data_IF_679308837650
#
_entry.id   IF_679308837650
#
_cell.length_a   1.000
_cell.length_b   1.000
_cell.length_c   1.000
_cell.angle_alpha   90.00
_cell.angle_beta   90.00
_cell.angle_gamma   90.00
#
_symmetry.space_group_name_H-M   'P 1'
#
loop_
_entity.id
_entity.type
_entity.pdbx_description
1 polymer ?
#
# COMPACT_ATOMS: atom_id res chain seq x y z
N UNK A 1 11.05 -33.36 69.30
CA UNK A 1 11.55 -34.62 69.12
C UNK A 1 10.54 -35.43 68.58
N UNK A 2 10.19 -36.81 68.03
CA UNK A 2 9.88 -37.17 67.15
C UNK A 2 8.37 -38.03 67.22
N UNK A 3 7.69 -38.41 66.09
CA UNK A 3 6.98 -39.15 66.04
C UNK A 3 5.27 -39.36 66.15
N UNK A 4 4.90 -40.47 64.75
CA UNK A 4 3.71 -40.67 64.78
C UNK A 4 2.22 -40.41 64.87
N UNK A 5 1.63 -41.27 63.99
CA UNK A 5 0.59 -41.99 63.26
C UNK A 5 -0.84 -41.53 64.11
N UNK A 6 -1.72 -41.66 63.70
CA UNK A 6 -2.27 -42.14 62.38
C UNK A 6 -3.49 -43.75 63.14
N UNK A 7 -4.92 -43.26 62.01
CA UNK A 7 -5.88 -44.03 62.01
C UNK A 7 -7.06 -43.51 63.54
N UNK A 8 -8.30 -43.42 63.32
CA UNK A 8 -9.25 -43.88 61.86
C UNK A 8 -10.47 -44.19 62.97
N UNK A 9 -11.55 -44.26 62.55
CA UNK A 9 -13.10 -44.36 63.10
C UNK A 9 -13.91 -43.74 63.49
N UNK A 10 -15.13 -43.76 61.92
CA UNK A 10 -16.68 -43.38 62.49
C UNK A 10 -17.18 -42.71 63.63
N UNK A 11 -18.20 -41.77 62.99
CA UNK A 11 -19.48 -41.37 63.50
C UNK A 11 -20.45 -41.76 64.76
N UNK A 12 -22.10 -41.46 65.06
CA UNK A 12 -22.49 -40.48 64.58
C UNK A 12 -22.64 -39.18 65.80
N UNK A 13 -23.93 -39.12 66.05
CA UNK A 13 -25.65 -38.69 65.84
C UNK A 13 -25.85 -37.33 66.49
N UNK A 14 -27.04 -36.87 65.51
CA UNK A 14 -28.03 -35.91 65.47
C UNK A 14 -27.65 -34.59 66.60
N UNK A 15 -28.59 -33.88 66.72
CA UNK A 15 -29.37 -32.87 66.79
C UNK A 15 -29.78 -31.54 66.02
N UNK A 16 -31.10 -30.37 66.32
CA UNK A 16 -32.23 -30.86 66.19
C UNK A 16 -32.82 -29.65 64.99
N UNK A 17 -33.98 -29.95 64.36
CA UNK A 17 -35.21 -29.50 64.66
C UNK A 17 -35.78 -27.90 64.68
N UNK A 18 -36.99 -27.49 63.63
CA UNK A 18 -37.72 -27.29 63.89
C UNK A 18 -38.39 -26.60 62.33
N UNK A 19 -39.28 -26.77 61.78
CA UNK A 19 -40.93 -26.50 61.80
C UNK A 19 -41.04 -25.15 61.41
N UNK A 20 -41.94 -24.90 60.80
CA UNK A 20 -43.43 -25.43 60.58
C UNK A 20 -44.27 -25.06 59.13
N UNK A 21 -44.92 -25.91 58.55
CA UNK A 21 -46.01 -25.59 57.56
C UNK A 21 -45.96 -25.16 56.15
N UNK A 22 -47.03 -24.89 55.46
CA UNK A 22 -48.12 -25.21 55.32
C UNK A 22 -48.53 -26.13 53.72
N UNK A 23 -48.62 -27.25 54.28
CA UNK A 23 -49.85 -28.20 53.26
C UNK A 23 -50.07 -27.68 51.38
N UNK A 24 -49.50 -28.60 50.42
CA UNK A 24 -50.16 -28.94 49.22
C UNK A 24 -51.59 -28.91 49.15
N UNK A 25 -52.20 -28.78 48.04
CA UNK A 25 -52.05 -28.99 46.50
C UNK A 25 -51.98 -27.62 45.71
N UNK A 26 -52.67 -27.84 44.27
CA UNK A 26 -52.39 -29.09 43.27
C UNK A 26 -51.79 -28.94 42.06
N UNK A 27 -51.35 -29.81 41.33
CA UNK A 27 -50.87 -29.77 39.67
C UNK A 27 -51.42 -28.81 38.71
N UNK A 28 -50.69 -28.47 38.17
CA UNK A 28 -49.94 -28.28 36.93
C UNK A 28 -49.11 -27.74 36.11
N UNK A 29 -47.96 -28.69 35.91
CA UNK A 29 -46.93 -27.74 35.57
C UNK A 29 -46.59 -28.48 34.18
N UNK A 30 -46.70 -27.35 33.10
CA UNK A 30 -46.22 -27.54 32.06
C UNK A 30 -44.90 -26.60 31.77
N UNK A 31 -43.84 -28.04 31.68
CA UNK A 31 -42.46 -28.22 31.28
C UNK A 31 -42.11 -27.75 29.79
N UNK A 32 -42.33 -26.73 29.41
CA UNK A 32 -41.90 -26.51 28.34
C UNK A 32 -40.44 -26.54 27.97
N UNK A 33 -40.25 -27.77 28.27
CA UNK A 33 -38.09 -28.09 27.16
C UNK A 33 -38.38 -27.38 26.08
N UNK A 34 -37.54 -25.47 26.05
CA UNK A 34 -37.91 -25.30 25.17
C UNK A 34 -35.98 -25.38 24.79
N UNK A 35 -35.84 -26.66 23.85
CA UNK A 35 -34.28 -26.75 23.56
C UNK A 35 -34.04 -25.47 22.62
N UNK A 36 -33.60 -24.22 23.42
CA UNK A 36 -32.62 -23.34 22.35
C UNK A 36 -31.84 -24.27 22.05
N UNK A 37 -31.86 -24.40 20.61
CA UNK A 37 -31.10 -24.51 19.50
C UNK A 37 -30.17 -23.28 19.60
N UNK A 38 -28.92 -22.98 20.44
CA UNK A 38 -27.76 -22.30 20.26
C UNK A 38 -27.17 -22.46 18.90
N UNK A 39 -27.29 -22.55 18.10
CA UNK A 39 -26.62 -22.53 16.80
C UNK A 39 -25.71 -22.24 16.84
N UNK A 40 -24.24 -23.13 17.25
CA UNK A 40 -22.97 -22.65 16.58
C UNK A 40 -22.13 -22.16 15.85
N UNK A 41 -23.65 -21.29 15.38
CA UNK A 41 -22.36 -20.12 14.50
C UNK A 41 -21.47 -19.40 15.01
N UNK A 42 -20.41 -20.66 15.02
CA UNK A 42 -19.06 -20.16 15.29
C UNK A 42 -18.67 -18.31 14.77
N UNK A 43 -18.77 -17.40 15.34
CA UNK A 43 -18.34 -16.00 15.29
C UNK A 43 -16.86 -16.24 13.85
N UNK A 44 -17.01 -16.49 12.94
CA UNK A 44 -16.46 -16.17 12.12
C UNK A 44 -15.80 -14.88 12.02
N UNK A 45 -14.58 -14.45 12.20
CA UNK A 45 -14.36 -13.19 12.28
C UNK A 45 -14.19 -12.84 10.62
N UNK A 46 -15.23 -11.70 10.42
CA UNK A 46 -15.56 -11.17 8.87
C UNK A 46 -14.30 -10.90 8.58
N UNK A 47 -14.21 -11.54 7.22
CA UNK A 47 -12.96 -11.35 6.65
C UNK A 47 -12.74 -9.95 5.87
N UNK A 48 -13.76 -9.37 5.51
CA UNK A 48 -13.95 -8.14 5.56
C UNK A 48 -13.13 -7.32 6.58
N UNK A 49 -13.94 -7.72 7.95
CA UNK A 49 -13.16 -7.08 9.24
C UNK A 49 -11.92 -6.89 9.15
N UNK A 50 -11.41 -8.39 9.42
CA UNK A 50 -10.36 -8.49 9.32
C UNK A 50 -9.09 -8.24 8.34
N UNK A 51 -9.71 -8.01 7.22
CA UNK A 51 -8.82 -7.37 5.83
C UNK A 51 -8.69 -5.94 6.39
N UNK A 52 -9.67 -5.18 6.75
CA UNK A 52 -10.04 -3.44 6.93
C UNK A 52 -8.80 -2.80 8.19
N UNK A 53 -9.01 -3.96 9.38
CA UNK A 53 -8.51 -4.29 10.50
C UNK A 53 -6.67 -4.19 10.25
N UNK A 54 -6.44 -4.96 9.30
CA UNK A 54 -5.14 -5.79 8.34
C UNK A 54 -4.51 -4.37 8.07
N UNK A 55 -4.96 -3.68 7.02
CA UNK A 55 -4.60 -2.27 5.92
C UNK A 55 -4.78 -0.92 6.98
N UNK A 56 -5.74 -1.18 8.10
CA UNK A 56 -5.59 0.09 9.49
C UNK A 56 -4.18 -0.14 10.13
N UNK A 57 -3.99 -1.18 10.70
CA UNK A 57 -2.75 -1.80 11.13
C UNK A 57 -1.63 -1.64 10.37
N UNK A 58 -1.46 -1.79 9.28
CA UNK A 58 -0.22 -1.18 7.90
C UNK A 58 -0.19 0.22 8.13
N UNK A 59 -1.11 0.78 7.99
CA UNK A 59 -1.03 1.99 7.66
C UNK A 59 -0.73 2.81 9.27
N UNK A 60 -1.08 2.88 10.59
CA UNK A 60 -0.82 3.28 11.44
C UNK A 60 0.52 2.54 11.85
N UNK A 61 0.82 1.23 11.42
CA UNK A 61 2.12 0.92 11.45
C UNK A 61 2.79 0.18 12.32
N UNK A 62 1.70 -0.49 12.66
CA UNK A 62 1.82 -1.93 12.98
C UNK A 62 1.37 -3.62 12.52
N UNK A 63 2.62 -3.69 11.49
CA UNK A 63 3.16 -4.75 10.61
C UNK A 63 2.72 -6.15 11.42
N UNK A 64 2.84 -6.22 12.90
CA UNK A 64 3.01 -7.50 13.07
C UNK A 64 0.77 -7.62 13.82
N UNK A 65 0.50 -6.92 14.22
CA UNK A 65 -0.78 -6.93 14.01
C UNK A 65 -1.43 -7.31 12.83
N UNK A 66 -1.36 -6.30 12.20
CA UNK A 66 -1.87 -6.50 10.65
C UNK A 66 -0.86 -7.80 9.58
N UNK A 67 -0.10 -8.39 10.16
CA UNK A 67 0.49 -9.68 9.70
C UNK A 67 -0.76 -10.93 10.93
N UNK A 68 -1.10 -10.38 12.08
CA UNK A 68 -1.81 -11.66 12.68
C UNK A 68 -3.06 -11.42 11.78
N UNK A 69 -3.86 -10.43 11.45
CA UNK A 69 -4.85 -10.15 11.37
C UNK A 69 -5.24 -11.02 10.19
N UNK A 70 -4.00 -10.75 8.81
CA UNK A 70 -4.16 -12.09 7.55
C UNK A 70 -4.10 -12.98 8.13
N UNK A 71 -3.08 -13.54 9.08
CA UNK A 71 -3.03 -14.95 9.39
C UNK A 71 -4.41 -15.87 9.99
N UNK A 72 -5.38 -14.87 10.47
CA UNK A 72 -6.50 -15.36 10.91
C UNK A 72 -7.49 -15.43 9.55
N UNK A 73 -7.39 -14.47 8.67
CA UNK A 73 -8.22 -14.11 7.76
C UNK A 73 -7.75 -15.53 6.75
N UNK A 74 -6.48 -16.19 6.45
CA UNK A 74 -6.20 -16.96 5.47
C UNK A 74 -5.89 -18.20 6.34
N UNK A 75 -6.88 -18.39 7.34
CA UNK A 75 -7.05 -19.81 8.28
C UNK A 75 -8.40 -19.47 7.79
N UNK A 76 -9.54 -18.78 8.19
CA UNK A 76 -10.97 -18.87 7.70
C UNK A 76 -10.74 -19.22 6.17
N UNK A 77 -10.44 -18.19 5.36
CA UNK A 77 -9.94 -17.93 3.93
C UNK A 77 -9.02 -18.91 3.47
N UNK A 78 -8.86 -20.27 2.97
CA UNK A 78 -7.00 -20.25 2.40
C UNK A 78 -7.02 -19.48 1.32
N UNK A 79 -7.83 -19.44 0.17
CA UNK A 79 -7.71 -18.54 -0.87
C UNK A 79 -7.61 -17.41 -1.69
N UNK A 80 -7.59 -17.09 -0.39
CA UNK A 80 -8.43 -15.00 -0.43
C UNK A 80 -6.69 -15.25 -1.57
N UNK A 81 -6.82 -14.25 -2.77
CA UNK A 81 -5.57 -13.81 -3.41
C UNK A 81 -5.61 -12.65 -3.05
N UNK A 82 -5.76 -11.87 -2.62
CA UNK A 82 -5.75 -10.30 -2.19
C UNK A 82 -5.21 -10.04 -0.55
N UNK A 83 -5.34 -11.37 0.49
CA UNK A 83 -5.05 -11.40 1.63
C UNK A 83 -3.58 -11.94 1.40
N UNK A 84 -3.03 -13.06 0.39
CA UNK A 84 -2.38 -13.48 0.52
C UNK A 84 -1.52 -12.45 -0.42
N UNK A 85 -1.64 -11.68 -1.23
CA UNK A 85 -0.91 -10.61 -1.81
C UNK A 85 -0.40 -9.54 -0.53
N UNK A 86 -1.42 -8.85 0.01
CA UNK A 86 -0.92 -8.22 1.16
C UNK A 86 0.43 -9.12 2.37
N UNK A 87 -0.30 -10.52 2.66
CA UNK A 87 0.94 -11.31 3.48
C UNK A 87 2.21 -11.11 2.49
N UNK A 88 2.17 -11.53 1.24
CA UNK A 88 3.28 -11.35 0.73
C UNK A 88 4.34 -9.96 0.74
N UNK A 89 3.37 -9.10 0.58
CA UNK A 89 4.06 -7.55 0.60
C UNK A 89 4.80 -6.98 1.98
N UNK A 90 3.57 -7.22 3.29
CA UNK A 90 4.21 -7.02 4.16
C UNK A 90 5.14 -7.96 5.05
N UNK A 91 5.06 -8.88 4.55
CA UNK A 91 6.21 -10.21 4.97
C UNK A 91 7.43 -9.87 4.09
N UNK A 92 7.52 -9.49 3.37
CA UNK A 92 8.73 -8.37 2.63
C UNK A 92 9.17 -7.17 3.61
N UNK A 93 8.32 -6.46 3.78
CA UNK A 93 9.14 -5.50 4.61
C UNK A 93 9.19 -5.59 5.81
N UNK A 94 8.51 -6.87 6.63
CA UNK A 94 9.22 -7.19 8.28
C UNK A 94 10.52 -8.29 8.15
N UNK A 95 10.73 -8.19 7.15
CA UNK A 95 11.81 -9.55 6.84
C UNK A 95 12.10 -11.24 6.56
N UNK A 96 10.51 -11.52 6.88
CA UNK A 96 10.27 -12.67 6.87
C UNK A 96 9.88 -13.48 5.24
N UNK A 97 11.05 -13.65 5.34
CA UNK A 97 10.83 -14.54 3.57
C UNK A 97 10.28 -15.65 3.43
N UNK A 98 9.98 -16.44 4.10
CA UNK A 98 9.21 -17.50 4.92
C UNK A 98 8.21 -17.20 4.63
N UNK A 99 7.18 -16.29 4.90
CA UNK A 99 6.42 -16.28 4.95
C UNK A 99 5.74 -15.52 4.04
N UNK A 100 6.49 -14.39 3.23
CA UNK A 100 6.76 -14.14 1.67
C UNK A 100 6.05 -15.38 0.77
N UNK A 101 7.57 -16.20 0.80
CA UNK A 101 7.36 -17.20 -0.29
C UNK A 101 6.22 -18.29 0.04
N UNK A 102 5.98 -18.23 0.93
CA UNK A 102 4.36 -19.47 1.02
C UNK A 102 3.39 -18.57 0.27
N UNK A 103 3.23 -17.33 1.02
CA UNK A 103 1.91 -16.50 1.17
C UNK A 103 2.32 -16.44 -0.80
N UNK A 104 3.72 -16.34 -1.84
CA UNK A 104 3.47 -16.28 -2.87
C UNK A 104 3.08 -17.59 -3.80
N UNK A 105 3.30 -18.55 -3.45
CA UNK A 105 3.28 -20.23 -3.75
C UNK A 105 1.82 -19.99 -3.62
N UNK A 106 1.13 -19.75 -2.62
CA UNK A 106 -0.64 -19.96 -2.35
C UNK A 106 -1.38 -19.15 -3.47
N UNK A 107 -1.07 -17.81 -3.84
CA UNK A 107 -1.14 -16.53 -4.65
C UNK A 107 -1.20 -17.32 -5.75
N UNK A 108 0.16 -17.91 -6.49
CA UNK A 108 0.40 -18.50 -7.73
C UNK A 108 -0.65 -19.79 -8.38
N UNK A 109 -1.04 -20.44 -6.92
CA UNK A 109 -2.41 -21.31 -7.58
C UNK A 109 -3.82 -20.96 -7.56
N UNK A 110 -3.73 -19.58 -6.79
CA UNK A 110 -5.26 -18.87 -7.05
C UNK A 110 -5.25 -17.75 -8.18
N UNK A 111 -4.33 -16.91 -8.04
CA UNK A 111 -3.89 -16.09 -8.93
C UNK A 111 -2.94 -15.88 -9.35
N UNK A 112 -2.71 -16.64 -10.50
CA UNK A 112 -0.79 -16.26 -11.13
C UNK A 112 -0.72 -14.59 -11.43
N UNK A 113 -1.59 -14.26 -12.11
CA UNK A 113 -1.61 -13.21 -12.53
C UNK A 113 -1.20 -11.90 -11.21
N UNK A 114 -1.95 -11.84 -10.17
CA UNK A 114 -1.66 -11.33 -9.33
C UNK A 114 -0.60 -11.57 -8.80
N UNK A 115 -0.18 -12.48 -8.69
CA UNK A 115 1.03 -13.14 -8.16
C UNK A 115 2.29 -12.78 -8.80
N UNK A 116 2.13 -12.65 -10.41
CA UNK A 116 3.43 -11.45 -10.38
C UNK A 116 3.21 -10.60 -10.83
N UNK A 117 2.18 -9.65 -10.69
CA UNK A 117 1.93 -8.56 -10.22
C UNK A 117 2.52 -8.11 -8.89
N UNK A 118 2.35 -8.70 -8.06
CA UNK A 118 2.84 -8.97 -6.70
C UNK A 118 4.67 -9.00 -6.59
N UNK A 119 5.20 -10.20 -7.28
CA UNK A 119 6.23 -9.76 -7.70
C UNK A 119 7.18 -8.96 -8.65
N UNK A 120 5.87 -8.14 -9.09
CA UNK A 120 6.61 -7.25 -9.89
C UNK A 120 6.62 -5.93 -8.64
N UNK A 121 6.15 -5.68 -7.48
CA UNK A 121 5.64 -4.64 -6.38
C UNK A 121 7.80 -5.02 -5.52
N UNK A 122 8.07 -6.00 -5.39
CA UNK A 122 9.54 -6.21 -5.20
C UNK A 122 10.08 -6.14 -5.88
N UNK A 123 10.72 -5.67 -7.46
CA UNK A 123 11.62 -5.19 -8.53
C UNK A 123 11.03 -3.94 -8.23
N UNK A 124 10.12 -3.79 -7.79
CA UNK A 124 10.11 -1.99 -8.41
C UNK A 124 10.29 -1.27 -7.10
N UNK A 125 9.97 -2.11 -5.71
CA UNK A 125 10.54 -1.66 -4.06
C UNK A 125 11.93 -1.22 -4.47
N UNK A 126 12.53 -2.56 -4.74
CA UNK A 126 14.08 -2.84 -5.10
C UNK A 126 14.61 -1.58 -5.68
N UNK A 127 14.07 -1.82 -7.45
CA UNK A 127 14.41 -0.48 -8.23
C UNK A 127 14.63 0.63 -7.35
N UNK A 128 13.57 1.41 -6.78
CA UNK A 128 13.75 2.13 -6.03
C UNK A 128 14.26 2.64 -5.05
N UNK A 129 14.46 2.20 -4.12
CA UNK A 129 16.11 1.51 -2.72
C UNK A 129 17.23 1.63 -3.66
N UNK A 130 17.22 1.00 -4.60
CA UNK A 130 18.48 0.99 -5.74
C UNK A 130 19.00 2.75 -6.46
N UNK A 131 17.41 3.63 -6.51
CA UNK A 131 17.71 4.60 -7.80
C UNK A 131 18.52 5.62 -6.66
N UNK A 132 19.50 6.29 -7.19
CA UNK A 132 20.11 7.64 -6.49
C UNK A 132 19.82 8.83 -6.82
N UNK A 133 19.21 9.91 -6.82
CA UNK A 133 18.79 10.93 -7.21
C UNK A 133 19.83 11.41 -7.68
N UNK A 134 20.01 11.77 -9.09
CA UNK A 134 20.76 11.66 -10.47
C UNK A 134 20.42 13.45 -11.30
N UNK A 135 21.36 14.75 -11.07
CA UNK A 135 21.02 15.38 -11.56
C UNK A 135 21.37 15.60 -13.30
N UNK A 136 22.09 14.84 -13.82
CA UNK A 136 22.60 14.25 -15.12
C UNK A 136 21.31 13.74 -15.91
N UNK A 137 21.08 14.21 -16.90
CA UNK A 137 19.75 13.76 -17.85
C UNK A 137 20.66 12.47 -18.94
N UNK A 138 20.25 11.45 -18.89
CA UNK A 138 20.44 10.32 -19.82
C UNK A 138 19.50 10.73 -21.37
N UNK A 139 20.77 10.07 -22.53
CA UNK A 139 20.43 9.54 -23.70
C UNK A 139 19.26 8.83 -24.10
N UNK A 140 17.96 9.11 -24.52
CA UNK A 140 16.68 8.20 -24.85
C UNK A 140 16.01 8.21 -26.36
N UNK A 141 15.32 7.57 -26.14
CA UNK A 141 14.87 7.48 -27.79
C UNK A 141 13.08 7.61 -27.80
N UNK A 142 12.57 7.40 -28.63
CA UNK A 142 10.80 8.34 -28.71
C UNK A 142 10.00 7.40 -27.95
N UNK A 143 10.64 6.12 -27.54
CA UNK A 143 9.85 4.53 -26.75
C UNK A 143 10.04 5.04 -25.91
N UNK A 144 11.12 5.88 -25.21
CA UNK A 144 11.07 6.50 -23.76
C UNK A 144 10.25 7.64 -23.15
N UNK A 145 9.24 7.93 -22.43
CA UNK A 145 8.73 8.46 -21.90
C UNK A 145 9.52 9.83 -20.99
N UNK A 146 9.40 11.01 -20.81
CA UNK A 146 9.70 11.67 -19.73
C UNK A 146 8.92 12.02 -18.73
N UNK A 147 8.61 11.84 -17.58
CA UNK A 147 7.25 11.82 -16.90
C UNK A 147 7.48 12.89 -15.97
N UNK A 148 7.10 13.73 -15.90
CA UNK A 148 7.40 15.09 -14.84
C UNK A 148 6.32 15.58 -13.68
N UNK A 149 6.88 14.93 -12.65
CA UNK A 149 5.52 14.97 -11.48
C UNK A 149 5.28 16.67 -10.65
N UNK A 150 3.58 17.03 -10.29
CA UNK A 150 3.44 17.82 -9.92
C UNK A 150 4.11 18.02 -8.13
N UNK A 151 4.15 18.75 -7.60
CA UNK A 151 4.75 19.47 -5.94
C UNK A 151 3.75 20.62 -5.85
N UNK A 152 2.61 21.00 -6.11
CA UNK A 152 1.53 21.63 -6.04
C UNK A 152 1.76 23.30 -6.55
N UNK A 153 0.93 24.25 -7.06
CA UNK A 153 0.97 25.22 -7.39
C UNK A 153 0.71 25.95 -6.04
N UNK A 154 0.56 27.08 -5.78
CA UNK A 154 0.56 28.42 -4.84
C UNK A 154 -1.10 29.08 -5.14
N UNK A 155 -1.55 29.29 -4.21
CA UNK A 155 -3.01 30.05 -4.47
C UNK A 155 -3.83 30.74 -5.68
N UNK A 156 -2.76 31.93 -5.53
CA UNK A 156 -2.90 32.59 -6.93
C UNK A 156 -2.81 32.05 -8.14
N UNK A 157 -2.30 30.36 -8.29
CA UNK A 157 -1.95 29.56 -9.90
C UNK A 157 -0.59 29.27 -9.99
N UNK A 158 0.35 30.52 -9.35
CA UNK A 158 2.12 30.48 -9.60
C UNK A 158 2.36 29.10 -9.06
N UNK A 159 3.75 28.78 -9.51
CA UNK A 159 4.39 27.65 -9.25
C UNK A 159 5.25 27.76 -8.42
N UNK A 160 5.17 27.01 -7.26
CA UNK A 160 6.13 26.53 -6.30
C UNK A 160 7.91 26.72 -7.32
N UNK A 161 8.67 27.15 -6.31
CA UNK A 161 10.11 26.90 -6.67
C UNK A 161 10.31 25.79 -7.42
N UNK A 162 10.53 24.94 -6.45
CA UNK A 162 11.32 23.37 -6.32
C UNK A 162 9.86 22.75 -7.85
N UNK A 163 8.91 23.11 -8.09
CA UNK A 163 7.78 22.92 -9.18
C UNK A 163 8.66 23.17 -10.59
N UNK A 164 9.25 24.77 -10.51
CA UNK A 164 10.38 24.99 -11.43
C UNK A 164 11.37 24.38 -11.73
N UNK A 165 12.27 24.23 -10.59
CA UNK A 165 13.34 22.95 -10.07
C UNK A 165 12.73 21.48 -11.37
N UNK A 166 12.25 21.37 -10.65
CA UNK A 166 11.55 19.98 -11.35
C UNK A 166 11.70 20.29 -13.03
N UNK A 167 11.14 21.40 -13.77
CA UNK A 167 10.51 21.59 -14.62
C UNK A 167 12.13 22.10 -15.72
N UNK A 168 13.02 22.43 -14.86
CA UNK A 168 14.30 22.72 -15.52
C UNK A 168 14.67 21.42 -15.84
N UNK A 169 15.13 20.59 -14.79
CA UNK A 169 15.72 18.94 -14.97
C UNK A 169 14.66 18.18 -15.97
N UNK A 170 13.58 18.38 -16.22
CA UNK A 170 12.46 17.91 -17.45
C UNK A 170 13.14 18.71 -18.80
N UNK A 171 13.49 20.10 -19.05
CA UNK A 171 14.07 20.75 -19.53
C UNK A 171 15.29 20.30 -19.97
N UNK A 172 15.99 19.97 -19.44
CA UNK A 172 17.42 19.24 -19.45
C UNK A 172 17.51 17.64 -20.32
N UNK A 173 16.41 17.41 -19.32
CA UNK A 173 16.40 16.05 -20.27
C UNK A 173 15.24 15.75 -21.69
N UNK A 174 14.96 16.68 -21.66
CA UNK A 174 14.03 17.22 -23.06
C UNK A 174 15.04 17.34 -24.11
N UNK A 175 16.17 18.45 -23.87
CA UNK A 175 17.02 18.65 -25.05
C UNK A 175 17.64 16.95 -25.22
N UNK A 176 18.20 16.60 -23.99
CA UNK A 176 19.27 15.30 -24.22
C UNK A 176 18.20 13.74 -25.02
N UNK A 177 16.93 14.11 -25.08
CA UNK A 177 16.37 13.08 -25.77
C UNK A 177 15.53 13.70 -26.26
N UNK A 178 15.23 14.68 -27.69
CA UNK A 178 14.40 15.14 -28.29
C UNK A 178 13.39 14.87 -29.25
N UNK A 179 13.88 12.98 -29.13
CA UNK A 179 12.29 12.37 -29.46
C UNK A 179 11.24 11.92 -28.51
N UNK A 180 11.87 12.10 -27.32
CA UNK A 180 11.04 11.27 -26.51
C UNK A 180 9.36 12.34 -25.93
N UNK A 181 8.27 11.40 -26.07
CA UNK A 181 6.99 12.68 -25.27
C UNK A 181 7.20 12.78 -24.35
N UNK A 182 6.83 13.55 -23.73
CA UNK A 182 7.29 14.61 -22.18
C UNK A 182 5.99 14.26 -21.51
N UNK A 183 5.56 13.44 -20.23
CA UNK A 183 4.44 13.73 -19.61
C UNK A 183 4.73 14.53 -18.80
N UNK A 184 3.50 15.71 -18.27
CA UNK A 184 3.67 16.05 -17.24
C UNK A 184 1.91 15.82 -16.10
N UNK A 185 2.29 15.90 -15.18
CA UNK A 185 1.34 15.07 -14.62
C UNK A 185 0.75 15.58 -13.00
N UNK A 186 -0.59 15.96 -12.86
CA UNK A 186 -0.66 17.03 -12.00
C UNK A 186 -2.00 17.73 -11.89
N UNK A 187 -3.35 17.16 -11.44
CA UNK A 187 -4.47 17.78 -11.36
C UNK A 187 -5.42 18.51 -10.27
N UNK A 188 -4.55 18.81 -9.38
CA UNK A 188 -4.73 19.42 -8.32
C UNK A 188 -4.96 21.04 -8.78
N UNK A 189 -6.14 21.79 -9.00
CA UNK A 189 -6.19 23.34 -9.46
C UNK A 189 -6.21 24.06 -8.30
N UNK A 190 -5.48 25.20 -8.38
CA UNK A 190 -5.09 26.38 -8.04
C UNK A 190 -5.85 27.63 -9.03
N UNK A 191 -6.07 28.64 -8.39
CA UNK A 191 -6.99 30.04 -9.28
C UNK A 191 -7.54 29.21 -10.41
N UNK A 192 -7.99 27.94 -10.90
CA UNK A 192 -8.48 27.73 -12.24
C UNK A 192 -7.31 27.02 -12.84
N UNK A 193 -6.29 26.94 -12.58
CA UNK A 193 -5.46 26.34 -13.69
C UNK A 193 -5.04 24.71 -12.56
N UNK A 194 -4.46 23.68 -13.29
CA UNK A 194 -3.46 22.46 -12.72
C UNK A 194 -2.15 22.70 -13.13
N UNK A 195 -1.84 21.48 -12.42
CA UNK A 195 0.34 21.72 -12.24
C UNK A 195 0.04 21.03 -13.49
N UNK A 196 -1.04 20.32 -14.22
CA UNK A 196 -0.10 20.17 -15.48
C UNK A 196 0.21 20.72 -16.42
N UNK A 197 -1.31 21.70 -16.58
CA UNK A 197 -1.27 23.33 -17.51
C UNK A 197 -0.44 23.99 -17.22
N UNK A 198 -0.10 24.44 -15.85
CA UNK A 198 1.74 25.01 -15.84
C UNK A 198 2.43 24.88 -16.26
N UNK A 199 2.90 23.28 -15.67
CA UNK A 199 4.07 22.75 -16.56
C UNK A 199 3.78 22.34 -18.17
N UNK A 200 3.11 22.27 -18.64
CA UNK A 200 3.28 22.88 -20.32
C UNK A 200 3.15 23.71 -20.98
N UNK A 201 2.46 24.85 -20.17
CA UNK A 201 2.81 26.28 -20.46
C UNK A 201 4.61 26.84 -20.52
N UNK A 202 4.70 26.39 -19.12
CA UNK A 202 6.25 26.76 -18.89
C UNK A 202 6.89 25.89 -20.08
N UNK A 203 6.95 24.80 -20.23
CA UNK A 203 7.71 23.96 -20.98
C UNK A 203 7.91 24.19 -22.68
N UNK A 204 6.70 25.21 -23.43
CA UNK A 204 6.23 25.51 -24.45
C UNK A 204 7.37 26.90 -24.57
N UNK A 205 6.73 27.77 -23.25
CA UNK A 205 7.53 29.15 -23.34
C UNK A 205 9.06 28.76 -23.10
N UNK A 206 9.46 27.88 -22.76
CA UNK A 206 11.23 27.37 -22.66
C UNK A 206 11.77 26.71 -24.01
N UNK A 207 10.49 26.59 -24.91
CA UNK A 207 11.08 26.32 -26.44
C UNK A 207 10.77 24.48 -26.86
N UNK A 208 10.01 23.96 -25.74
CA UNK A 208 9.94 22.31 -26.43
C UNK A 208 8.34 22.26 -26.91
N UNK A 209 8.28 21.51 -28.53
CA UNK A 209 7.44 21.70 -29.15
C UNK A 209 6.06 21.43 -28.24
N UNK A 210 4.75 21.83 -28.53
CA UNK A 210 3.52 21.51 -27.56
C UNK A 210 2.73 20.03 -27.87
N UNK A 211 3.32 19.85 -29.08
CA UNK A 211 2.83 18.21 -29.49
C UNK A 211 3.75 17.24 -28.95
N UNK A 212 4.95 17.64 -28.12
CA UNK A 212 5.69 16.52 -27.64
C UNK A 212 5.15 16.04 -26.28
N UNK A 213 4.06 17.49 -25.82
CA UNK A 213 3.83 17.33 -24.43
C UNK A 213 2.23 16.64 -24.04
N UNK A 214 2.07 15.47 -23.01
CA UNK A 214 1.36 14.91 -22.68
C UNK A 214 0.67 15.69 -21.49
N UNK A 215 -0.73 16.50 -21.52
CA UNK A 215 -0.88 17.01 -20.13
C UNK A 215 -1.59 16.24 -19.15
N UNK A 216 -1.50 15.75 -18.42
CA UNK A 216 -2.43 14.81 -16.82
C UNK A 216 -3.13 16.17 -16.23
N UNK A 217 -4.18 16.08 -16.18
CA UNK A 217 -5.08 16.70 -15.61
C UNK A 217 -6.03 16.38 -14.10
N UNK A 218 -5.49 15.03 -13.77
CA UNK A 218 -6.44 14.80 -13.20
C UNK A 218 -5.87 13.56 -11.70
N UNK A 219 -4.47 13.90 -11.67
CA UNK A 219 -3.84 13.15 -10.62
C UNK A 219 -4.15 14.01 -9.33
N UNK A 220 -4.49 13.33 -8.44
CA UNK A 220 -4.63 13.79 -6.89
C UNK A 220 -2.76 13.79 -5.71
N UNK A 221 -2.64 12.70 -6.60
CA UNK A 221 -1.74 11.67 -5.37
C UNK A 221 -0.40 11.05 -6.64
N UNK A 222 0.41 11.02 -5.82
CA UNK A 222 1.68 9.87 -6.52
C UNK A 222 1.13 8.83 -7.09
N UNK A 223 0.30 8.14 -6.75
CA UNK A 223 -0.02 6.77 -7.42
C UNK A 223 -1.14 7.08 -8.98
N UNK A 224 -2.14 7.96 -8.30
CA UNK A 224 -2.46 8.10 -9.44
C UNK A 224 -1.39 9.28 -11.13
N UNK A 225 -0.70 9.71 -10.46
CA UNK A 225 0.44 10.46 -11.12
C UNK A 225 0.86 8.99 -12.55
N UNK A 226 1.36 7.99 -11.71
CA UNK A 226 1.69 6.80 -11.95
C UNK A 226 0.61 6.43 -12.95
N UNK A 227 -0.34 5.88 -12.46
CA UNK A 227 -1.67 5.13 -12.77
C UNK A 227 -2.15 6.02 -14.38
N UNK A 228 -2.38 7.19 -14.41
CA UNK A 228 -2.38 8.03 -15.36
C UNK A 228 -1.81 8.20 -16.19
N UNK A 229 -0.49 8.25 -16.13
CA UNK A 229 0.88 8.42 -16.26
C UNK A 229 1.23 7.51 -17.20
N UNK A 230 1.28 6.40 -16.84
CA UNK A 230 1.90 5.11 -17.30
C UNK A 230 0.92 4.51 -18.48
N UNK A 231 -0.59 5.25 -18.46
CA UNK A 231 -1.29 4.91 -19.48
C UNK A 231 -0.88 5.71 -20.70
N UNK A 232 -0.88 6.86 -20.43
CA UNK A 232 -1.05 7.76 -21.44
C UNK A 232 0.55 8.04 -22.39
N UNK A 233 1.62 7.29 -21.53
CA UNK A 233 2.94 7.08 -22.07
C UNK A 233 2.97 5.83 -23.20
N UNK A 234 2.17 4.74 -22.66
CA UNK A 234 1.94 3.97 -23.75
C UNK A 234 1.26 3.90 -24.76
N UNK A 235 -0.08 4.79 -24.67
CA UNK A 235 -0.63 5.17 -25.37
C UNK A 235 -0.09 5.90 -26.80
N UNK A 236 1.09 6.48 -26.21
CA UNK A 236 2.33 7.80 -27.34
C UNK A 236 3.29 6.88 -27.60
N UNK A 237 3.37 5.12 -27.13
CA UNK A 237 4.09 4.40 -27.91
C UNK A 237 5.33 4.47 -26.94
N UNK A 238 5.67 4.84 -25.52
CA UNK A 238 7.02 4.84 -24.47
C UNK A 238 6.74 3.44 -24.07
N UNK A 239 7.81 2.47 -24.32
CA UNK A 239 8.08 1.18 -23.81
C UNK A 239 8.48 1.24 -22.37
N UNK A 240 8.92 2.93 -22.07
CA UNK A 240 10.04 2.90 -20.34
C UNK A 240 9.50 4.20 -20.38
N UNK A 241 10.60 4.90 -19.00
CA UNK A 241 10.47 6.29 -18.59
C UNK A 241 11.56 6.97 -17.81
N UNK A 242 11.85 7.81 -17.82
CA UNK A 242 12.78 8.39 -17.48
C UNK A 242 11.73 9.46 -16.27
N UNK A 243 11.54 8.97 -14.92
CA UNK A 243 10.59 9.51 -14.31
C UNK A 243 12.26 11.27 -14.03
N UNK A 244 10.64 12.35 -13.47
CA UNK A 244 11.76 13.37 -13.53
C UNK A 244 10.70 14.53 -12.08
N UNK A 245 10.91 14.35 -10.86
CA UNK A 245 10.89 14.95 -9.40
C UNK A 245 11.94 15.46 -8.43
N UNK A 246 11.73 16.45 -7.33
CA UNK A 246 12.59 15.99 -6.35
C UNK A 246 13.53 14.77 -5.73
N UNK A 247 14.22 15.15 -5.02
CA UNK A 247 15.02 13.52 -4.44
C UNK A 247 14.55 13.46 -3.44
N UNK A 248 13.79 13.75 -2.49
CA UNK A 248 12.82 13.38 -1.06
C UNK A 248 11.42 12.03 -1.73
N UNK A 249 11.21 12.61 -3.32
CA UNK A 249 10.20 12.05 -3.74
C UNK A 249 10.33 10.96 -5.08
N UNK A 250 11.40 10.82 -5.75
CA UNK A 250 11.99 9.90 -6.72
C UNK A 250 11.96 8.62 -6.40
N UNK A 251 12.04 7.73 -5.56
CA UNK A 251 11.97 6.84 -4.61
C UNK A 251 10.45 6.73 -5.08
N UNK A 252 9.52 7.02 -4.30
CA UNK A 252 8.11 6.63 -4.70
C UNK A 252 7.65 6.45 -6.14
N UNK A 253 8.35 7.46 -6.96
CA UNK A 253 7.61 7.68 -7.90
C UNK A 253 8.18 7.00 -9.18
N UNK A 254 9.50 5.67 -8.56
CA UNK A 254 9.99 5.24 -9.66
C UNK A 254 9.25 3.94 -9.19
N UNK A 255 8.95 3.79 -7.58
CA UNK A 255 8.42 2.23 -7.42
C UNK A 255 6.73 1.96 -7.95
N UNK A 256 5.85 3.33 -8.11
CA UNK A 256 4.82 3.57 -8.66
C UNK A 256 4.72 3.33 -9.84
N UNK A 257 5.42 4.17 -11.13
CA UNK A 257 5.58 3.92 -12.60
C UNK A 257 5.76 2.81 -12.78
N UNK A 258 6.92 1.60 -12.02
CA UNK A 258 6.87 0.50 -13.03
C UNK A 258 5.85 -0.69 -11.90
N UNK A 259 5.22 -0.16 -10.78
CA UNK A 259 3.93 -0.85 -10.97
C UNK A 259 2.73 -0.82 -11.68
N UNK A 260 2.95 0.47 -12.39
CA UNK A 260 1.41 1.24 -12.93
C UNK A 260 1.81 0.17 -14.31
N UNK A 261 3.26 -0.46 -14.94
CA UNK A 261 3.65 -0.47 -15.88
C UNK A 261 4.05 -0.45 -16.99
N UNK A 262 4.92 0.50 -16.45
CA UNK A 262 5.98 1.55 -17.47
C UNK A 262 7.20 0.80 -16.98
N UNK A 263 8.23 0.59 -17.28
CA UNK A 263 9.84 0.25 -16.58
C UNK A 263 10.40 1.96 -16.24
N UNK A 264 10.88 1.95 -15.64
CA UNK A 264 11.87 3.38 -15.45
C UNK A 264 13.16 3.00 -15.53
N UNK A 265 13.93 3.70 -16.61
CA UNK A 265 15.58 3.38 -16.53
C UNK A 265 16.36 4.68 -16.39
N UNK A 266 15.42 5.55 -15.99
CA UNK A 266 16.38 7.10 -15.51
C UNK A 266 15.21 7.30 -14.42
N UNK A 267 15.94 8.32 -13.70
CA UNK A 267 15.42 8.89 -12.47
C UNK A 267 16.07 10.39 -12.58
N UNK A 268 15.68 11.60 -12.71
CA UNK A 268 16.51 13.03 -13.27
C UNK A 268 15.87 13.83 -12.15
N UNK A 269 16.39 14.88 -11.68
CA UNK A 269 16.02 15.45 -10.66
C UNK A 269 16.76 16.83 -10.13
N UNK A 270 16.04 17.84 -9.94
CA UNK A 270 16.32 19.41 -9.33
C UNK A 270 18.01 18.55 -8.38
N UNK A 271 18.53 20.00 -8.26
CA UNK A 271 19.68 19.71 -7.45
C UNK A 271 19.30 20.14 -5.99
N UNK A 272 18.26 20.87 -5.55
CA UNK A 272 17.62 21.08 -4.29
C UNK A 272 17.64 19.01 -3.22
N UNK A 273 18.08 19.76 -2.53
CA UNK A 273 18.13 18.67 -1.31
C UNK A 273 18.94 17.25 -1.85
N UNK A 274 19.63 16.95 -3.09
CA UNK A 274 20.11 16.27 -3.39
C UNK A 274 21.16 15.37 -2.64
N UNK A 275 22.02 15.76 -1.57
CA UNK A 275 22.87 15.08 -0.82
C UNK A 275 22.38 14.69 0.52
N UNK A 276 21.11 14.89 1.14
CA UNK A 276 20.57 14.56 1.79
C UNK A 276 19.43 12.89 1.18
N UNK A 277 19.58 12.93 0.15
CA UNK A 277 18.78 11.47 -0.23
C UNK A 277 19.57 10.45 -1.26
N UNK A 278 21.01 11.02 -1.35
CA UNK A 278 21.84 9.54 -1.93
C UNK A 278 21.67 8.78 -1.18
N UNK A 279 21.38 8.36 0.28
CA UNK A 279 21.43 7.62 1.02
C UNK A 279 20.27 6.79 1.11
N UNK A 280 20.49 5.03 0.51
CA UNK A 280 18.83 4.49 0.54
C UNK A 280 18.43 5.03 1.80
N UNK A 281 16.97 4.83 2.09
CA UNK A 281 16.00 5.22 3.20
C UNK A 281 16.10 3.31 4.02
N UNK A 282 15.94 3.72 5.14
CA UNK A 282 16.17 3.00 6.41
C UNK A 282 14.37 2.43 6.27
N UNK A 283 14.59 1.09 6.97
CA UNK A 283 13.24 0.36 6.41
C UNK A 283 12.07 0.83 7.07
N UNK A 284 12.10 1.75 7.74
CA UNK A 284 10.61 2.42 8.04
C UNK A 284 10.42 3.45 7.67
N UNK A 285 11.43 4.17 7.02
CA UNK A 285 11.19 5.08 5.85
C UNK A 285 10.76 4.80 4.14
N UNK A 286 11.23 3.63 3.89
CA UNK A 286 10.49 2.61 3.17
C UNK A 286 8.84 2.45 3.31
N UNK A 287 8.32 2.44 4.27
CA UNK A 287 6.99 2.15 4.77
C UNK A 287 5.72 3.14 3.81
N UNK A 288 6.04 4.35 3.20
CA UNK A 288 5.23 5.31 1.97
C UNK A 288 5.48 4.57 0.72
N UNK A 289 6.47 3.59 0.28
CA UNK A 289 6.43 3.04 -1.07
C UNK A 289 5.87 1.62 -0.92
N UNK A 290 5.88 1.25 0.14
CA UNK A 290 4.91 0.08 -0.10
C UNK A 290 3.53 -0.04 0.33
N UNK A 291 2.96 1.60 0.85
CA UNK A 291 1.49 1.56 0.61
C UNK A 291 0.81 2.24 -0.53
N UNK A 292 1.80 2.68 -1.47
CA UNK A 292 1.83 3.28 -2.53
C UNK A 292 1.69 2.23 -3.49
N UNK A 293 2.47 1.39 -3.78
CA UNK A 293 2.85 0.40 -4.13
C UNK A 293 1.60 -0.67 -4.34
N UNK A 294 0.77 -0.67 -3.22
CA UNK A 294 0.02 -1.81 -2.66
C UNK A 294 -1.05 -0.72 -3.56
N UNK A 295 -1.52 0.55 -3.79
CA UNK A 295 -2.90 1.16 -3.98
C UNK A 295 -2.08 1.09 -6.05
N UNK A 296 -1.31 1.51 -6.48
CA UNK A 296 -0.78 1.23 -7.71
C UNK A 296 -0.99 -0.19 -8.11
N UNK A 297 -0.80 -1.42 -7.36
CA UNK A 297 -1.23 -2.33 -7.86
C UNK A 297 -2.55 -2.51 -7.36
N UNK A 298 -3.08 -1.87 -7.01
CA UNK A 298 -4.72 -1.76 -7.05
C UNK A 298 -5.45 -2.95 -6.25
N UNK A 299 -4.81 -3.53 -4.97
CA UNK A 299 -5.62 -3.97 -3.98
C UNK A 299 -7.04 -3.15 -3.21
N UNK A 300 -7.97 -3.43 -2.48
CA UNK A 300 -8.25 -2.40 -1.93
C UNK A 300 -7.61 -2.17 -0.88
N UNK A 301 -8.39 -0.80 -0.20
CA UNK A 301 -7.80 -0.14 0.60
C UNK A 301 -8.95 -0.84 2.11
N UNK A 302 -10.11 -1.05 1.68
CA UNK A 302 -11.06 -1.91 2.89
C UNK A 302 -11.89 -2.36 1.82
N UNK A 303 -12.65 -3.31 2.52
CA UNK A 303 -13.68 -4.23 1.90
C UNK A 303 -15.70 -4.28 2.63
#
# INVERSE_FOLDING_TARGET
>A
MDSRQQQCVTRPERSTAVQIARRFSTLLAAAAATLAILGTGTAHADTAALYNSAQDNFTSGDEAAGLADLRQLLAESPDDAQALALQAIWSDYTGDVITREMALNRLNGVDGRLADRTRSVFRAIGAAIGTLPNPIPAIAGPQTGIAVLGYGLLPDGSMRPELVSRLQAAWLQAIASPMSPILVTGGNPQNGITEAAAMQGWLVGHGIPADRILAEHRADSTVQNALFGAQMLRDAGATSAIVVTSPNHIRRAVADFIVAGIPVIGATTSLEQLVSQLPPPARSGQRGIYLDTIRTLRLPTER
#
